data_IF_048688784903
#
_entry.id   IF_048688784903
#
_cell.length_a   1.000
_cell.length_b   1.000
_cell.length_c   1.000
_cell.angle_alpha   90.00
_cell.angle_beta   90.00
_cell.angle_gamma   90.00
#
_symmetry.space_group_name_H-M   'P 1'
#
loop_
_entity.id
_entity.type
_entity.pdbx_description
1 polymer ?
#
# COMPACT_ATOMS: atom_id res chain seq x y z
N UNK A 1 10.96 -0.25 10.60
CA UNK A 1 10.33 -1.75 10.42
C UNK A 1 10.12 -2.36 9.10
N UNK A 2 9.33 -3.31 8.59
CA UNK A 2 8.95 -3.99 7.10
C UNK A 2 7.55 -3.77 7.76
N UNK A 3 6.86 -3.44 6.46
CA UNK A 3 5.20 -3.67 6.15
C UNK A 3 5.41 -3.90 4.82
N UNK A 4 4.03 -4.91 5.15
CA UNK A 4 2.87 -5.59 4.44
C UNK A 4 1.86 -5.07 3.63
N UNK A 5 0.92 -4.40 2.89
CA UNK A 5 -0.10 -3.73 2.74
C UNK A 5 -0.78 -4.64 1.76
N UNK A 6 -1.74 -5.56 2.05
CA UNK A 6 -2.34 -6.65 1.35
C UNK A 6 -3.34 -5.60 0.74
N UNK A 7 -3.87 -5.17 -0.23
CA UNK A 7 -5.35 -4.34 -0.43
C UNK A 7 -5.63 -4.62 -1.96
N UNK A 8 -6.57 -5.11 -2.95
CA UNK A 8 -7.29 -5.44 -3.91
C UNK A 8 -8.47 -4.80 -3.63
N UNK A 9 -9.15 -4.33 -4.49
CA UNK A 9 -10.44 -4.22 -5.29
C UNK A 9 -10.60 -2.38 -5.93
N UNK A 10 -11.51 -2.22 -6.20
CA UNK A 10 -12.08 -0.73 -6.78
C UNK A 10 -11.16 0.24 -6.44
N UNK A 11 -10.60 0.96 -7.12
CA UNK A 11 -9.58 2.65 -6.80
C UNK A 11 -9.65 3.59 -5.84
N UNK A 12 -10.77 2.99 -4.83
CA UNK A 12 -11.66 3.44 -3.89
C UNK A 12 -10.70 2.63 -2.48
N UNK A 13 -9.97 1.53 -2.73
CA UNK A 13 -9.35 0.85 -1.90
C UNK A 13 -7.74 1.12 -2.03
N UNK A 14 -7.62 1.40 -3.32
CA UNK A 14 -5.96 1.50 -3.93
C UNK A 14 -5.33 3.09 -3.35
N UNK A 15 -5.88 4.05 -3.46
CA UNK A 15 -5.85 5.25 -3.56
C UNK A 15 -5.18 5.30 -1.78
N UNK A 16 -5.94 4.71 -0.80
CA UNK A 16 -5.66 5.02 1.03
C UNK A 16 -4.76 4.43 0.75
N UNK A 17 -4.50 3.11 0.62
CA UNK A 17 -3.38 2.27 0.36
C UNK A 17 -2.01 2.48 -0.36
N UNK A 18 -1.97 3.40 -1.19
CA UNK A 18 -0.61 4.19 -1.53
C UNK A 18 -0.46 5.48 -1.07
N UNK A 19 -1.62 6.42 -0.26
CA UNK A 19 -1.14 7.21 0.14
C UNK A 19 -0.49 6.86 1.94
N UNK A 20 -1.03 5.44 2.16
CA UNK A 20 -0.14 5.17 3.40
C UNK A 20 1.35 4.24 3.05
N UNK A 21 1.12 3.38 2.20
CA UNK A 21 2.63 3.56 1.74
C UNK A 21 3.82 4.16 1.49
N UNK A 22 3.17 5.42 0.99
CA UNK A 22 4.51 6.49 0.61
C UNK A 22 4.76 7.43 2.21
N UNK A 23 3.80 7.62 3.62
CA UNK A 23 3.74 7.96 4.68
C UNK A 23 4.80 7.12 5.22
N UNK A 24 4.14 5.94 4.93
CA UNK A 24 5.05 4.52 5.91
C UNK A 24 6.80 4.87 5.59
N UNK A 25 6.81 5.38 4.22
CA UNK A 25 8.18 4.71 3.27
C UNK A 25 8.94 6.72 3.54
N UNK A 26 8.26 7.59 3.61
CA UNK A 26 8.64 9.11 4.46
C UNK A 26 9.47 8.61 5.51
N UNK A 27 8.58 8.01 6.58
CA UNK A 27 8.87 7.48 7.60
C UNK A 27 10.41 6.57 7.77
N UNK A 28 11.23 6.09 6.67
CA UNK A 28 12.07 5.54 6.59
C UNK A 28 11.80 3.73 6.96
N UNK A 29 10.68 3.28 6.80
CA UNK A 29 10.03 1.76 6.72
C UNK A 29 9.97 1.35 5.39
N UNK A 30 10.64 0.03 5.14
CA UNK A 30 10.00 -1.04 4.12
C UNK A 30 9.09 -1.32 3.92
N UNK A 31 8.34 -1.07 2.83
CA UNK A 31 6.96 -1.16 2.38
C UNK A 31 6.92 -2.19 1.17
N UNK A 32 6.16 -3.18 1.06
CA UNK A 32 5.38 -3.87 -0.61
C UNK A 32 3.94 -3.80 -0.12
N UNK A 33 3.82 -3.68 -1.21
CA UNK A 33 2.26 -3.57 -1.61
C UNK A 33 1.95 -5.10 -2.03
N UNK A 34 0.69 -5.85 -1.84
CA UNK A 34 0.34 -6.87 -2.25
C UNK A 34 -1.02 -6.42 -3.24
N UNK A 35 -1.34 -6.14 -4.20
CA UNK A 35 -2.76 -6.19 -5.04
C UNK A 35 -2.90 -7.42 -5.84
N UNK A 36 -4.15 -7.53 -6.58
CA UNK A 36 -4.66 -8.30 -7.40
C UNK A 36 -4.28 -7.49 -8.60
N UNK A 37 -4.07 -8.41 -10.13
CA UNK A 37 -3.74 -7.50 -11.14
C UNK A 37 -5.21 -6.72 -11.42
N UNK A 38 -6.66 -7.11 -11.14
CA UNK A 38 -7.99 -6.53 -11.60
C UNK A 38 -8.40 -6.00 -9.88
N UNK A 39 -8.45 -4.83 -9.74
CA UNK A 39 -8.21 -4.98 -8.34
C UNK A 39 -9.04 -5.90 -7.46
#
# INVERSE_FOLDING_TARGET
MRFVIAGGGTAGHVLPAVALARELRSRGHEVRFVGTERG
#
